data_IF_168293496983
#
_entry.id   IF_168293496983
#
_cell.length_a   1.000
_cell.length_b   1.000
_cell.length_c   1.000
_cell.angle_alpha   90.00
_cell.angle_beta   90.00
_cell.angle_gamma   90.00
#
_symmetry.space_group_name_H-M   'P 1'
#
loop_
_entity.id
_entity.type
_entity.pdbx_description
1 polymer ?
#
# COMPACT_ATOMS: atom_id res chain seq x y z
N UNK A 1 -16.56 20.90 12.89
CA UNK A 1 -17.32 21.90 12.39
C UNK A 1 -18.90 21.37 12.31
N UNK A 2 -19.56 21.89 12.43
CA UNK A 2 -21.21 21.67 12.42
C UNK A 2 -21.20 20.80 11.00
N UNK A 3 -20.95 20.49 10.09
CA UNK A 3 -21.10 20.17 8.99
C UNK A 3 -20.74 18.36 9.01
N UNK A 4 -19.50 18.48 9.31
CA UNK A 4 -18.76 17.02 9.73
C UNK A 4 -19.39 16.13 10.65
N UNK A 5 -20.19 16.40 11.65
CA UNK A 5 -20.50 16.05 12.75
C UNK A 5 -22.52 15.60 12.09
N UNK A 6 -22.86 15.98 11.20
CA UNK A 6 -24.17 15.94 10.31
C UNK A 6 -23.25 14.55 9.55
N UNK A 7 -22.69 15.05 8.82
CA UNK A 7 -22.17 13.72 7.68
C UNK A 7 -20.82 13.31 8.26
N UNK A 8 -20.94 11.74 8.37
CA UNK A 8 -19.88 11.28 9.72
C UNK A 8 -19.96 10.14 8.23
N UNK A 9 -18.82 10.59 7.54
CA UNK A 9 -17.91 9.68 6.35
C UNK A 9 -18.35 7.90 7.41
N UNK A 10 -18.72 6.72 6.51
CA UNK A 10 -18.61 5.77 7.20
C UNK A 10 -17.04 5.39 6.65
N UNK A 11 -16.75 4.46 7.41
CA UNK A 11 -15.11 3.91 6.84
C UNK A 11 -15.22 3.15 6.00
N UNK A 12 -14.37 2.85 5.09
CA UNK A 12 -14.35 1.41 4.25
C UNK A 12 -14.46 0.00 5.46
N UNK A 13 -13.87 -0.80 4.63
CA UNK A 13 -13.46 -2.17 5.44
C UNK A 13 -12.17 -2.43 4.70
N UNK A 14 -11.64 -3.52 5.40
CA UNK A 14 -10.39 -3.84 4.92
C UNK A 14 -10.70 -4.62 3.01
N UNK A 15 -11.39 -5.19 2.79
CA UNK A 15 -12.22 -5.90 1.37
C UNK A 15 -11.84 -4.76 0.34
N UNK A 16 -12.29 -3.16 1.02
CA UNK A 16 -12.36 -2.40 -0.62
C UNK A 16 -10.84 -1.88 -0.18
N UNK A 17 -9.94 -2.14 0.71
CA UNK A 17 -8.50 -1.62 0.41
C UNK A 17 -7.87 -2.72 -0.33
N UNK A 18 -8.65 -4.13 -0.54
CA UNK A 18 -7.96 -5.43 -1.14
C UNK A 18 -8.67 -5.11 -2.72
N UNK A 19 -9.40 -4.94 -2.87
CA UNK A 19 -10.43 -4.26 -4.54
C UNK A 19 -9.37 -3.05 -5.07
N UNK A 20 -9.16 -2.38 -3.71
CA UNK A 20 -7.74 -1.22 -5.11
C UNK A 20 -7.10 -1.78 -5.08
N UNK A 21 -6.37 -2.81 -4.45
CA UNK A 21 -5.01 -3.30 -4.54
C UNK A 21 -4.91 -4.02 -6.11
N UNK A 22 -6.22 -5.10 -6.10
CA UNK A 22 -6.57 -5.83 -7.30
C UNK A 22 -6.92 -4.78 -8.62
N UNK A 23 -7.32 -4.31 -8.38
CA UNK A 23 -7.08 -2.73 -9.49
C UNK A 23 -6.48 -2.69 -9.99
N UNK A 24 -4.98 -1.88 -9.09
CA UNK A 24 -3.80 -1.66 -9.67
C UNK A 24 -3.11 -2.68 -9.89
N UNK A 25 -2.50 -4.18 -9.37
CA UNK A 25 -2.77 -5.07 -10.16
C UNK A 25 -3.01 -5.43 -11.32
N UNK A 26 -4.26 -5.34 -11.58
CA UNK A 26 -4.87 -5.55 -13.04
C UNK A 26 -4.68 -4.38 -14.07
N UNK A 27 -4.45 -2.85 -13.37
CA UNK A 27 -4.00 -2.06 -14.45
C UNK A 27 -2.69 -1.74 -14.68
N UNK A 28 -1.64 -1.96 -13.36
CA UNK A 28 -0.33 -1.55 -13.62
C UNK A 28 0.55 -2.79 -13.40
N UNK A 29 0.01 -3.97 -13.48
CA UNK A 29 0.98 -5.30 -13.18
C UNK A 29 0.82 -5.37 -11.49
N UNK A 30 1.27 -6.66 -10.79
CA UNK A 30 1.96 -6.35 -9.48
C UNK A 30 3.53 -6.24 -8.82
N UNK A 31 3.93 -5.83 -10.21
CA UNK A 31 5.49 -4.94 -9.50
C UNK A 31 5.51 -3.45 -9.13
N UNK A 32 4.40 -3.11 -9.35
CA UNK A 32 3.86 -1.41 -9.08
C UNK A 32 2.89 -1.26 -8.01
N UNK A 33 2.59 -2.30 -6.94
CA UNK A 33 2.30 -2.09 -6.00
C UNK A 33 2.61 -1.68 -4.92
N UNK A 34 2.68 -0.82 -3.81
CA UNK A 34 2.93 -0.71 -2.58
C UNK A 34 1.98 -0.75 -1.84
N UNK A 35 2.42 -0.64 -0.08
CA UNK A 35 1.69 0.14 1.14
C UNK A 35 2.03 1.02 1.50
N UNK A 36 0.73 2.05 1.64
CA UNK A 36 1.23 3.15 2.32
C UNK A 36 -0.06 3.79 3.06
N UNK A 37 -0.32 2.77 4.67
CA UNK A 37 -1.74 3.27 4.70
C UNK A 37 -1.65 4.71 5.57
N UNK A 38 -0.98 5.98 5.97
CA UNK A 38 -1.61 7.12 6.40
C UNK A 38 -2.09 7.24 7.91
N UNK A 39 -1.33 6.01 8.46
CA UNK A 39 -1.93 6.10 9.86
C UNK A 39 -0.93 7.22 10.69
N UNK A 40 -1.89 8.16 11.38
CA UNK A 40 -1.66 9.03 12.29
C UNK A 40 -1.73 10.26 11.16
N UNK A 41 -1.97 9.90 9.84
CA UNK A 41 -2.39 11.10 9.23
C UNK A 41 -3.84 11.51 8.66
N UNK A 42 -4.54 10.67 9.07
CA UNK A 42 -5.99 10.59 8.88
C UNK A 42 -7.04 10.21 10.09
N UNK A 43 -8.12 10.62 9.93
CA UNK A 43 -9.03 11.05 10.92
C UNK A 43 -10.29 9.72 10.68
N UNK A 44 -10.15 9.15 9.64
CA UNK A 44 -10.65 7.12 9.77
C UNK A 44 -10.02 6.45 9.00
N UNK A 45 -9.85 4.99 9.48
CA UNK A 45 -9.71 3.92 8.97
C UNK A 45 -10.45 3.02 8.59
N UNK A 46 -10.12 1.87 7.87
CA UNK A 46 -10.92 1.04 7.30
C UNK A 46 -11.36 0.04 8.61
N UNK A 47 -12.40 -0.33 8.60
CA UNK A 47 -12.54 -1.85 9.44
C UNK A 47 -11.81 -2.34 9.26
N UNK A 48 -10.81 -3.71 10.47
CA UNK A 48 -9.80 -4.68 10.66
C UNK A 48 -8.39 -3.70 10.34
N UNK A 49 -8.62 -2.35 10.13
CA UNK A 49 -7.26 -1.92 9.98
C UNK A 49 -7.24 -0.49 10.38
N UNK A 50 -7.61 -0.81 12.04
CA UNK A 50 -7.61 0.20 12.88
C UNK A 50 -6.56 0.68 13.10
N UNK A 51 -5.07 -0.08 13.58
CA UNK A 51 -3.54 0.82 13.56
C UNK A 51 -2.89 -0.61 12.63
N UNK A 52 -0.79 -0.08 13.39
CA UNK A 52 0.11 -0.97 12.49
C UNK A 52 -0.32 -2.18 12.88
N UNK A 53 -0.77 -3.02 13.36
CA UNK A 53 -0.58 -3.85 14.18
C UNK A 53 -1.53 -5.12 13.33
N UNK A 54 -2.65 -4.53 12.69
CA UNK A 54 -3.33 -5.21 11.45
C UNK A 54 -2.82 -5.81 10.10
N UNK A 55 -1.62 -5.22 10.05
CA UNK A 55 -1.32 -5.79 8.35
C UNK A 55 -1.30 -7.18 8.09
N UNK A 56 -0.84 -8.14 9.16
CA UNK A 56 -1.26 -9.32 8.68
C UNK A 56 -2.72 -9.86 8.46
N UNK A 57 -3.90 -8.47 8.42
CA UNK A 57 -4.93 -9.31 7.97
C UNK A 57 -4.71 -9.28 6.28
N UNK A 58 -4.02 -7.76 5.79
CA UNK A 58 -3.91 -7.58 4.40
C UNK A 58 -3.40 -8.86 4.01
N UNK A 59 -2.48 -9.36 4.81
CA UNK A 59 -1.43 -10.62 4.09
C UNK A 59 -2.79 -11.30 3.68
N UNK A 60 -3.46 -11.96 4.63
CA UNK A 60 -4.93 -13.38 4.74
C UNK A 60 -5.36 -12.58 4.16
N UNK A 61 -5.86 -11.55 3.80
CA UNK A 61 -7.23 -11.08 2.30
C UNK A 61 -6.41 -11.48 1.45
N UNK A 62 -5.44 -11.33 1.26
CA UNK A 62 -4.53 -11.51 -0.17
C UNK A 62 -4.22 -12.83 -0.86
N UNK A 63 -3.92 -13.57 0.26
CA UNK A 63 -3.89 -15.49 0.22
C UNK A 63 -5.42 -15.65 0.04
N UNK A 64 -6.81 -15.07 0.54
CA UNK A 64 -7.46 -15.36 0.08
C UNK A 64 -8.05 -15.68 -1.26
N UNK A 65 -7.93 -14.51 -1.96
CA UNK A 65 -7.62 -13.85 -3.22
C UNK A 65 -6.77 -14.75 -4.35
N UNK A 66 -5.83 -15.75 -3.58
CA UNK A 66 -5.36 -16.42 -4.86
C UNK A 66 -3.83 -15.53 -5.22
N UNK A 67 -3.27 -14.89 -4.79
CA UNK A 67 -2.14 -14.07 -4.31
C UNK A 67 -1.06 -15.31 -4.01
N UNK A 68 -0.02 -15.36 -4.90
CA UNK A 68 1.15 -16.38 -4.56
C UNK A 68 1.97 -15.40 -3.57
N UNK A 69 2.71 -16.47 -2.72
CA UNK A 69 3.64 -15.66 -1.41
C UNK A 69 4.89 -14.68 -2.20
N UNK A 70 5.56 -14.33 -3.21
CA UNK A 70 6.15 -14.32 -3.88
C UNK A 70 5.18 -12.63 -3.94
N UNK A 71 4.34 -12.62 -4.62
CA UNK A 71 3.43 -11.63 -5.33
C UNK A 71 2.95 -10.55 -4.00
N UNK A 72 2.79 -11.28 -2.58
CA UNK A 72 2.31 -10.79 -1.07
C UNK A 72 3.94 -10.19 -0.77
N UNK A 73 5.38 -11.07 -0.85
CA UNK A 73 6.14 -10.17 -0.55
C UNK A 73 6.62 -9.05 -1.70
N UNK A 74 6.03 -8.85 -2.52
CA UNK A 74 6.18 -7.82 -3.75
C UNK A 74 5.62 -6.68 -3.68
N UNK A 75 4.20 -6.58 -2.87
CA UNK A 75 2.99 -5.83 -2.37
C UNK A 75 3.63 -5.23 -1.06
N UNK A 76 3.60 -6.12 0.10
CA UNK A 76 4.28 -5.57 1.49
C UNK A 76 5.79 -4.84 1.17
N UNK A 77 6.32 -4.75 0.70
CA UNK A 77 8.12 -4.26 0.52
C UNK A 77 8.89 -4.19 -0.57
N UNK A 78 8.52 -5.52 -1.47
CA UNK A 78 10.31 -5.83 -2.36
C UNK A 78 9.72 -4.83 -3.61
N UNK A 79 8.50 -4.42 -4.07
CA UNK A 79 8.77 -3.30 -4.70
C UNK A 79 9.21 -2.21 -4.50
N UNK A 80 8.86 -1.65 -3.02
CA UNK A 80 9.73 -0.80 -2.93
C UNK A 80 11.15 -0.76 -2.65
N UNK A 81 11.55 -1.59 -2.35
CA UNK A 81 12.66 -2.27 -2.22
C UNK A 81 13.90 -2.04 -3.95
N UNK A 82 12.68 -2.56 -4.38
CA UNK A 82 13.56 -2.41 -5.82
C UNK A 82 13.66 -0.60 -6.74
N UNK A 83 12.47 0.03 -6.27
CA UNK A 83 12.05 1.18 -6.57
C UNK A 83 13.43 2.12 -5.96
N UNK A 84 13.49 1.94 -4.44
CA UNK A 84 14.35 2.62 -3.76
C UNK A 84 16.04 2.39 -4.74
N UNK A 85 16.60 1.45 -4.49
CA UNK A 85 17.32 0.76 -5.36
C UNK A 85 17.95 1.54 -6.67
N UNK A 86 16.77 1.55 -7.21
CA UNK A 86 17.16 2.43 -8.56
C UNK A 86 17.25 3.28 -8.19
N UNK A 87 16.66 4.38 -7.71
CA UNK A 87 16.83 5.87 -7.26
C UNK A 87 18.21 6.04 -7.14
N UNK A 88 18.56 5.04 -5.65
CA UNK A 88 19.96 5.09 -5.28
C UNK A 88 21.13 4.98 -6.24
N UNK A 89 20.96 4.09 -7.14
CA UNK A 89 21.45 3.82 -8.48
C UNK A 89 22.05 5.18 -9.18
N UNK A 90 21.07 5.47 -9.63
CA UNK A 90 20.49 6.67 -10.73
C UNK A 90 21.49 8.19 -9.85
N UNK A 91 21.18 8.22 -8.74
CA UNK A 91 21.74 9.13 -8.22
C UNK A 91 23.02 9.05 -8.22
N UNK A 92 23.52 8.05 -7.57
CA UNK A 92 25.40 7.29 -7.27
C UNK A 92 25.85 8.14 -9.18
N UNK A 93 25.13 7.36 -10.53
CA UNK A 93 25.60 8.22 -11.76
C UNK A 93 25.82 9.37 -11.55
N UNK A 94 24.77 10.08 -11.47
CA UNK A 94 24.77 11.86 -11.90
C UNK A 94 25.53 12.23 -10.80
N UNK A 95 25.84 11.85 -9.60
CA UNK A 95 27.08 12.42 -8.54
C UNK A 95 28.08 11.97 -9.52
N UNK A 96 28.56 11.19 -10.31
CA UNK A 96 30.13 10.60 -11.31
C UNK A 96 29.89 11.68 -12.45
N UNK A 97 29.16 12.06 -12.90
CA UNK A 97 29.02 12.71 -14.07
C UNK A 97 28.87 14.28 -14.21
N UNK A 98 29.03 14.45 -12.72
CA UNK A 98 28.90 16.44 -12.27
C UNK A 98 30.57 16.85 -12.00
N UNK A 99 31.74 15.93 -12.69
CA UNK A 99 32.86 16.05 -12.62
C UNK A 99 32.92 17.08 -14.10
#
# INVERSE_FOLDING_TARGET
NRWKSSHKMKPGTIHDVVDHIDHIVKVAGVDHVGIGSDFDGVSTLPAQLEDVSTYPLITQALLDRGYTDQQIKQIMGLNLMRVLRQAEQVAKQLQQTTD
#
